data_IF_898426032756
#
_entry.id   IF_898426032756
#
_cell.length_a   1.000
_cell.length_b   1.000
_cell.length_c   1.000
_cell.angle_alpha   90.00
_cell.angle_beta   90.00
_cell.angle_gamma   90.00
#
_symmetry.space_group_name_H-M   'P 1'
#
loop_
_entity.id
_entity.type
_entity.pdbx_description
1 polymer ?
#
# COMPACT_ATOMS: atom_id res chain seq x y z
N UNK A 1 35.59 9.85 -18.63
CA UNK A 1 34.05 9.44 -18.77
C UNK A 1 34.33 7.58 -18.78
N UNK A 2 33.85 7.18 -17.63
CA UNK A 2 34.38 5.62 -17.33
C UNK A 2 33.17 4.83 -18.24
N UNK A 3 33.39 4.29 -19.47
CA UNK A 3 32.21 3.82 -20.21
C UNK A 3 31.38 2.50 -18.97
N UNK A 4 30.40 2.71 -18.86
CA UNK A 4 29.97 1.46 -17.67
C UNK A 4 29.62 0.53 -18.76
N UNK A 5 30.86 -0.49 -18.77
CA UNK A 5 30.05 -2.14 -19.14
C UNK A 5 28.78 -2.58 -18.63
N UNK A 6 27.98 -2.70 -19.54
CA UNK A 6 26.58 -2.96 -19.52
C UNK A 6 27.24 -4.86 -19.73
N UNK A 7 27.53 -5.31 -18.34
CA UNK A 7 27.94 -6.60 -18.29
C UNK A 7 26.59 -7.05 -17.81
N UNK A 8 26.37 -8.46 -18.69
CA UNK A 8 25.03 -9.13 -18.28
C UNK A 8 25.05 -9.37 -16.84
N UNK A 9 23.48 -9.77 -16.29
CA UNK A 9 23.90 -10.01 -14.62
C UNK A 9 24.19 -11.62 -14.64
N UNK A 10 25.24 -11.72 -13.86
CA UNK A 10 25.73 -13.55 -13.05
C UNK A 10 24.30 -14.04 -13.38
N UNK A 11 24.32 -15.19 -13.76
CA UNK A 11 22.99 -16.12 -13.91
C UNK A 11 22.23 -16.23 -12.61
N UNK A 12 23.37 -16.19 -11.26
CA UNK A 12 22.58 -16.26 -9.94
C UNK A 12 21.28 -15.30 -9.30
N UNK A 13 21.97 -13.67 -10.27
CA UNK A 13 21.19 -12.49 -10.04
C UNK A 13 19.38 -12.64 -10.46
N UNK A 14 19.78 -13.13 -11.68
CA UNK A 14 18.98 -13.19 -12.62
C UNK A 14 17.66 -14.09 -11.98
N UNK A 15 18.42 -15.55 -11.83
CA UNK A 15 17.42 -16.41 -10.87
C UNK A 15 16.82 -15.51 -9.75
N UNK A 16 17.90 -14.91 -8.81
CA UNK A 16 16.60 -14.27 -7.63
C UNK A 16 15.87 -13.26 -8.31
N UNK A 17 16.11 -11.80 -8.86
CA UNK A 17 15.11 -11.10 -9.41
C UNK A 17 13.80 -11.79 -9.99
N UNK A 18 14.01 -12.90 -11.31
CA UNK A 18 12.83 -13.42 -11.64
C UNK A 18 12.02 -14.28 -10.62
N UNK A 19 12.51 -15.26 -9.75
CA UNK A 19 11.82 -15.88 -8.82
C UNK A 19 11.21 -14.78 -7.61
N UNK A 20 11.93 -13.73 -7.60
CA UNK A 20 11.39 -13.06 -6.31
C UNK A 20 10.16 -12.00 -6.98
N UNK A 21 10.12 -11.74 -8.33
CA UNK A 21 8.93 -10.86 -9.40
C UNK A 21 7.65 -12.28 -9.52
N UNK A 22 8.25 -13.27 -9.87
CA UNK A 22 7.30 -14.56 -9.68
C UNK A 22 6.34 -14.56 -8.39
N UNK A 23 7.05 -14.40 -6.87
CA UNK A 23 6.68 -14.34 -5.89
C UNK A 23 5.62 -13.30 -5.92
N UNK A 24 6.23 -12.01 -5.93
CA UNK A 24 5.05 -10.89 -5.75
C UNK A 24 4.17 -11.09 -6.40
N UNK A 25 4.23 -11.10 -8.46
CA UNK A 25 2.96 -11.38 -8.83
C UNK A 25 1.97 -12.29 -7.96
N UNK A 26 2.32 -13.53 -7.94
CA UNK A 26 1.41 -14.65 -7.25
C UNK A 26 0.67 -14.37 -5.88
N UNK A 27 1.55 -13.20 -5.40
CA UNK A 27 1.01 -12.88 -3.96
C UNK A 27 -0.23 -11.81 -4.05
N UNK A 28 -0.26 -11.59 -5.27
CA UNK A 28 -1.46 -10.71 -5.08
C UNK A 28 -2.08 -11.28 -6.12
N UNK A 29 -2.09 -12.20 -6.66
CA UNK A 29 -3.24 -12.72 -7.62
C UNK A 29 -3.94 -13.85 -7.15
N UNK A 30 -4.57 -12.99 -6.70
CA UNK A 30 -6.01 -13.24 -5.87
C UNK A 30 -7.28 -13.46 -6.44
N UNK A 31 -8.07 -14.03 -7.16
CA UNK A 31 -9.53 -14.23 -7.43
C UNK A 31 -10.71 -13.57 -6.76
N UNK A 32 -10.29 -14.14 -5.33
CA UNK A 32 -11.41 -13.45 -4.48
C UNK A 32 -11.72 -11.99 -4.25
N UNK A 33 -10.19 -10.74 -4.56
CA UNK A 33 -10.20 -10.01 -3.84
C UNK A 33 -11.62 -9.19 -4.88
N UNK A 34 -12.08 -9.07 -5.59
CA UNK A 34 -13.44 -8.44 -6.03
C UNK A 34 -14.60 -8.66 -5.83
N UNK A 35 -14.48 -9.84 -5.32
CA UNK A 35 -15.66 -10.40 -4.49
C UNK A 35 -15.99 -11.03 -3.27
N UNK A 36 -15.17 -10.68 -2.63
CA UNK A 36 -15.43 -11.26 -1.14
C UNK A 36 -15.81 -10.23 -0.56
N UNK A 37 -16.15 -9.17 -0.35
CA UNK A 37 -17.36 -8.60 0.22
C UNK A 37 -18.65 -8.38 0.00
N UNK A 38 -18.95 -9.05 -1.40
CA UNK A 38 -20.28 -9.42 -1.89
C UNK A 38 -20.43 -10.81 -1.36
N UNK A 39 -19.50 -12.27 -1.34
CA UNK A 39 -19.70 -13.37 -0.55
C UNK A 39 -20.12 -13.04 1.25
N UNK A 40 -19.61 -11.84 1.66
CA UNK A 40 -20.30 -11.79 2.46
C UNK A 40 -21.76 -11.52 3.01
N UNK A 41 -21.82 -10.14 2.09
CA UNK A 41 -23.27 -9.62 2.20
C UNK A 41 -24.56 -11.18 1.59
N UNK A 42 -23.98 -11.85 0.59
CA UNK A 42 -24.80 -12.84 0.57
C UNK A 42 -25.10 -13.73 1.05
N UNK A 43 -23.92 -13.97 2.13
CA UNK A 43 -23.78 -14.84 3.63
C UNK A 43 -24.75 -14.20 4.55
N UNK A 44 -25.30 -13.14 4.46
CA UNK A 44 -26.43 -12.55 5.03
C UNK A 44 -25.75 -11.31 5.93
N UNK A 45 -24.54 -10.91 5.81
CA UNK A 45 -23.78 -9.67 7.10
C UNK A 45 -24.34 -8.27 6.80
N UNK A 46 -24.69 -8.02 7.76
CA UNK A 46 -24.81 -6.18 7.12
C UNK A 46 -23.28 -5.62 7.17
N UNK A 47 -23.36 -4.62 7.13
CA UNK A 47 -22.67 -3.49 6.82
C UNK A 47 -21.55 -3.25 8.01
N UNK A 48 -21.99 -3.18 9.04
CA UNK A 48 -21.25 -3.14 10.11
C UNK A 48 -20.27 -4.18 10.72
N UNK A 49 -21.03 -5.45 10.11
CA UNK A 49 -20.25 -6.97 10.68
C UNK A 49 -19.35 -6.69 9.33
N UNK A 50 -19.28 -6.16 8.09
CA UNK A 50 -18.13 -6.49 7.21
C UNK A 50 -17.37 -5.46 7.40
N UNK A 51 -17.93 -4.02 8.22
CA UNK A 51 -16.74 -3.20 8.68
C UNK A 51 -15.84 -3.72 9.62
N UNK A 52 -16.56 -4.47 10.29
CA UNK A 52 -16.10 -5.07 11.77
C UNK A 52 -15.36 -5.77 11.28
N UNK A 53 -15.15 -6.59 10.22
CA UNK A 53 -14.05 -7.57 9.75
C UNK A 53 -12.89 -6.97 9.18
N UNK A 54 -13.13 -5.73 8.37
CA UNK A 54 -11.77 -4.61 8.05
C UNK A 54 -11.11 -4.30 9.41
N UNK A 55 -11.74 -3.82 10.46
CA UNK A 55 -11.20 -3.05 11.56
C UNK A 55 -10.03 -4.58 12.05
N UNK A 56 -10.91 -5.50 11.87
CA UNK A 56 -10.09 -6.52 12.58
C UNK A 56 -8.60 -7.06 11.91
N UNK A 57 -8.49 -7.23 10.47
CA UNK A 57 -7.41 -6.92 9.74
C UNK A 57 -6.64 -5.75 9.93
N UNK A 58 -7.55 -4.58 9.75
CA UNK A 58 -6.31 -3.51 10.40
C UNK A 58 -5.37 -3.36 11.31
N UNK A 59 -6.46 -3.88 12.92
CA UNK A 59 -6.09 -4.03 14.05
C UNK A 59 -5.11 -5.41 13.85
N UNK A 60 -4.63 -6.39 13.41
CA UNK A 60 -4.28 -7.14 13.22
C UNK A 60 -2.56 -7.02 12.78
N UNK A 61 -2.71 -6.05 11.78
CA UNK A 61 -1.27 -5.68 10.91
C UNK A 61 -0.84 -4.40 12.09
N UNK A 62 -1.73 -3.43 12.95
CA UNK A 62 -0.83 -2.72 13.75
C UNK A 62 -0.24 -3.56 14.87
N UNK A 63 -1.24 -4.62 15.37
CA UNK A 63 -0.66 -5.16 16.61
C UNK A 63 0.71 -5.81 16.01
N UNK A 64 0.88 -6.47 15.37
CA UNK A 64 1.83 -7.27 14.84
C UNK A 64 2.78 -6.74 13.64
N UNK A 65 2.67 -5.31 13.86
CA UNK A 65 3.95 -4.63 12.84
C UNK A 65 5.09 -4.71 13.96
N UNK A 66 4.90 -4.82 14.90
CA UNK A 66 5.88 -4.41 15.80
C UNK A 66 6.80 -5.66 16.25
N UNK A 67 5.92 -7.19 16.51
CA UNK A 67 6.41 -8.63 16.45
C UNK A 67 7.33 -9.60 15.67
N UNK A 68 6.79 -9.23 14.18
CA UNK A 68 7.02 -9.32 12.95
C UNK A 68 8.57 -9.24 12.76
N UNK A 69 8.73 -7.97 12.84
CA UNK A 69 10.78 -7.19 12.99
C UNK A 69 11.28 -8.35 13.75
N UNK A 70 10.85 -8.89 14.97
CA UNK A 70 11.68 -9.81 15.76
C UNK A 70 11.38 -11.19 15.06
N UNK A 71 10.86 -11.40 14.08
CA UNK A 71 10.18 -12.70 13.79
C UNK A 71 11.25 -12.83 12.33
N UNK A 72 11.18 -11.71 11.60
CA UNK A 72 12.39 -11.90 10.61
C UNK A 72 13.71 -11.54 10.38
N UNK A 73 13.99 -11.31 11.85
CA UNK A 73 15.57 -11.52 12.44
C UNK A 73 15.76 -12.83 12.64
N UNK A 74 14.63 -13.69 13.89
CA UNK A 74 15.03 -14.82 14.75
C UNK A 74 14.94 -16.03 13.62
N UNK A 75 13.74 -15.67 12.86
CA UNK A 75 13.07 -17.38 11.59
C UNK A 75 14.34 -16.74 10.17
N UNK A 76 13.75 -18.05 9.41
CA UNK A 76 14.43 -17.81 8.27
C UNK A 76 13.50 -16.90 7.03
N UNK A 77 13.66 -15.68 6.99
CA UNK A 77 13.37 -14.99 5.90
C UNK A 77 12.57 -16.03 4.66
N UNK A 78 13.23 -16.51 4.31
CA UNK A 78 12.26 -17.70 2.99
C UNK A 78 11.36 -18.77 3.96
N UNK A 79 11.80 -18.58 5.04
CA UNK A 79 10.55 -19.88 5.42
C UNK A 79 9.33 -19.06 6.15
N UNK A 80 9.21 -17.91 6.13
CA UNK A 80 8.17 -16.86 6.71
C UNK A 80 7.85 -16.60 5.39
N UNK A 81 8.65 -15.95 4.13
CA UNK A 81 8.02 -15.99 2.94
C UNK A 81 6.90 -17.07 2.07
N UNK A 82 7.68 -18.48 2.80
CA UNK A 82 6.90 -19.47 2.39
C UNK A 82 5.36 -19.74 3.18
N UNK A 83 5.47 -19.76 4.32
CA UNK A 83 4.38 -19.43 5.34
C UNK A 83 3.41 -18.83 5.45
N UNK A 84 3.70 -17.34 4.88
CA UNK A 84 2.68 -16.38 5.11
C UNK A 84 1.21 -16.73 3.65
N UNK A 85 1.82 -17.11 2.32
CA UNK A 85 0.68 -17.51 1.45
C UNK A 85 0.10 -18.30 1.78
N UNK A 86 0.58 -19.80 2.90
CA UNK A 86 0.00 -20.42 3.27
C UNK A 86 -1.09 -20.21 4.35
N UNK A 87 -0.91 -19.12 5.03
CA UNK A 87 -1.74 -18.62 5.75
C UNK A 87 -2.94 -18.05 5.26
N UNK A 88 -2.75 -17.06 4.02
CA UNK A 88 -3.62 -17.28 2.64
C UNK A 88 -4.20 -17.77 2.63
N UNK A 89 -3.70 -19.15 1.94
CA UNK A 89 -5.01 -20.15 1.35
C UNK A 89 -5.47 -20.58 2.04
N UNK A 90 -5.31 -21.12 3.45
CA UNK A 90 -6.28 -21.09 4.54
C UNK A 90 -7.41 -20.53 4.99
N UNK A 91 -7.11 -19.29 4.61
CA UNK A 91 -8.26 -18.11 4.98
C UNK A 91 -8.80 -17.60 3.84
N UNK A 92 -8.95 -18.11 2.81
CA UNK A 92 -9.64 -18.06 1.70
C UNK A 92 -10.80 -19.62 1.54
N UNK A 93 -9.61 -20.62 1.63
CA UNK A 93 -10.42 -21.44 1.93
C UNK A 93 -11.17 -22.27 2.50
N UNK A 94 -11.26 -21.38 4.02
CA UNK A 94 -12.08 -21.25 5.27
C UNK A 94 -13.32 -20.27 4.69
N UNK A 95 -13.32 -19.21 4.11
CA UNK A 95 -13.93 -18.46 3.33
C UNK A 95 -15.40 -19.08 2.68
N UNK A 96 -14.97 -19.73 1.51
CA UNK A 96 -15.50 -20.44 0.74
C UNK A 96 -15.97 -21.81 1.22
N UNK A 97 -15.55 -22.63 2.02
CA UNK A 97 -16.05 -23.87 2.26
C UNK A 97 -16.93 -24.12 3.80
N UNK A 98 -16.81 -22.81 4.48
CA UNK A 98 -17.68 -22.61 5.75
C UNK A 98 -17.92 -21.03 6.07
N UNK A 99 -18.76 -20.22 5.41
CA UNK A 99 -19.30 -19.12 5.16
C UNK A 99 -19.55 -18.59 6.11
N UNK A 100 -19.40 -17.64 7.45
CA UNK A 100 -19.69 -17.20 8.52
C UNK A 100 -18.62 -16.32 8.95
N UNK A 101 -19.37 -15.27 9.84
CA UNK A 101 -19.07 -14.30 10.52
C UNK A 101 -17.59 -14.38 11.20
N UNK A 102 -17.77 -15.89 11.65
CA UNK A 102 -16.51 -15.76 13.17
C UNK A 102 -15.49 -16.53 11.46
N UNK A 103 -15.29 -17.17 10.77
CA UNK A 103 -14.72 -17.86 9.63
C UNK A 103 -14.17 -16.50 8.73
N UNK A 104 -14.89 -15.48 8.60
CA UNK A 104 -14.26 -14.11 7.65
C UNK A 104 -13.35 -13.55 8.87
N UNK A 105 -13.92 -14.09 9.84
CA UNK A 105 -12.62 -12.55 10.82
C UNK A 105 -11.59 -13.24 11.01
N UNK A 106 -11.68 -14.65 11.08
CA UNK A 106 -10.33 -16.04 11.44
C UNK A 106 -9.97 -16.02 10.26
N UNK A 107 -10.24 -15.90 8.52
CA UNK A 107 -9.55 -15.45 7.58
C UNK A 107 -8.59 -13.73 8.09
N UNK A 108 -9.06 -13.18 8.14
CA UNK A 108 -9.12 -11.39 8.06
C UNK A 108 -7.76 -11.45 9.57
N UNK A 109 -7.82 -12.15 10.30
CA UNK A 109 -6.76 -12.46 11.30
C UNK A 109 -5.34 -13.26 10.77
N UNK A 110 -5.81 -13.83 10.15
CA UNK A 110 -4.68 -15.37 9.09
C UNK A 110 -4.26 -14.42 8.11
N UNK A 111 -5.10 -13.36 7.39
CA UNK A 111 -4.53 -12.34 6.54
C UNK A 111 -3.81 -10.95 7.22
N UNK A 112 -3.90 -10.77 8.07
CA UNK A 112 -3.23 -9.68 8.91
C UNK A 112 -2.16 -10.51 9.27
N UNK A 113 -1.55 -11.45 9.62
CA UNK A 113 -0.49 -12.13 10.03
C UNK A 113 0.35 -12.53 8.56
N UNK A 114 -0.13 -12.77 8.02
CA UNK A 114 0.65 -13.18 6.54
C UNK A 114 0.91 -11.83 6.46
N UNK A 115 0.47 -10.48 5.96
CA UNK A 115 0.70 -9.37 5.74
C UNK A 115 2.03 -8.67 6.52
N UNK A 116 1.99 -9.50 8.17
CA UNK A 116 3.05 -9.14 9.10
C UNK A 116 4.47 -9.94 8.60
N UNK A 117 4.34 -11.25 8.30
CA UNK A 117 5.59 -12.05 8.49
C UNK A 117 6.07 -11.87 7.34
N UNK A 118 5.58 -11.14 6.02
CA UNK A 118 6.26 -10.57 5.02
C UNK A 118 6.66 -9.51 5.14
N UNK A 119 6.25 -8.44 5.54
CA UNK A 119 6.75 -6.40 5.98
C UNK A 119 8.05 -7.11 6.29
N UNK A 120 8.69 -6.34 5.90
CA UNK A 120 10.31 -6.44 6.10
C UNK A 120 11.25 -7.44 5.34
N UNK A 121 10.61 -8.52 5.55
CA UNK A 121 11.38 -10.07 5.58
C UNK A 121 11.49 -10.04 3.75
N UNK A 122 10.81 -9.82 3.25
CA UNK A 122 11.02 -9.73 1.93
C UNK A 122 11.99 -8.50 1.10
N UNK A 123 11.86 -7.77 1.65
CA UNK A 123 12.76 -6.54 1.67
C UNK A 123 14.38 -6.79 2.10
N UNK A 124 14.24 -7.21 3.58
CA UNK A 124 15.79 -7.64 3.79
C UNK A 124 16.37 -8.99 3.34
N UNK A 125 15.37 -9.82 2.50
CA UNK A 125 15.94 -11.19 2.08
C UNK A 125 16.60 -10.15 0.58
N UNK A 126 15.70 -9.71 -0.08
CA UNK A 126 16.51 -8.83 -1.66
C UNK A 126 17.53 -8.48 -1.16
N UNK A 127 17.28 -7.61 -0.07
CA UNK A 127 18.75 -6.61 0.16
C UNK A 127 19.93 -7.49 0.07
N UNK A 128 19.88 -8.44 1.30
CA UNK A 128 21.21 -9.20 1.52
C UNK A 128 21.99 -9.87 0.31
N UNK A 129 20.64 -10.50 -0.33
CA UNK A 129 21.49 -11.56 -1.52
C UNK A 129 21.71 -10.98 -2.39
N UNK A 130 21.49 -9.22 -2.85
CA UNK A 130 21.83 -8.42 -4.07
C UNK A 130 23.19 -8.04 -3.43
N UNK A 131 23.16 -7.87 -2.18
CA UNK A 131 24.71 -7.14 -1.21
C UNK A 131 25.81 -7.92 -1.35
N UNK A 132 25.26 -9.50 -1.42
CA UNK A 132 26.02 -10.53 -1.01
C UNK A 132 26.83 -10.38 -2.68
N UNK A 133 25.85 -10.65 -3.40
CA UNK A 133 26.18 -10.47 -5.16
C UNK A 133 27.57 -9.14 -5.33
N UNK A 134 27.35 -7.98 -4.65
CA UNK A 134 27.53 -7.07 -4.93
C UNK A 134 27.05 -6.12 -6.18
N UNK A 135 25.80 -6.15 -5.52
CA UNK A 135 24.94 -5.57 -6.93
C UNK A 135 23.74 -4.70 -5.51
N UNK A 136 23.69 -4.80 -4.39
CA UNK A 136 23.41 -3.65 -3.75
C UNK A 136 22.56 -2.41 -4.59
N UNK A 137 22.98 -1.49 -5.44
CA UNK A 137 22.96 -0.44 -6.07
C UNK A 137 21.91 -0.99 -6.99
N UNK A 138 21.32 -1.93 -7.34
CA UNK A 138 20.26 -2.33 -7.96
C UNK A 138 18.47 -2.64 -7.31
N UNK A 139 19.05 -2.80 -5.90
CA UNK A 139 18.08 -2.82 -5.00
C UNK A 139 16.78 -2.40 -5.58
N UNK A 140 16.74 -0.73 -5.32
CA UNK A 140 15.76 0.26 -5.85
C UNK A 140 15.01 0.26 -6.81
N UNK A 141 15.59 -0.69 -7.94
CA UNK A 141 15.44 -0.76 -9.51
C UNK A 141 14.46 -2.16 -9.15
N UNK A 142 15.00 -3.45 -8.72
CA UNK A 142 14.68 -4.72 -8.82
C UNK A 142 12.83 -4.32 -7.79
N UNK A 143 12.85 -3.72 -6.42
CA UNK A 143 11.87 -3.85 -5.60
C UNK A 143 10.59 -3.03 -6.44
N UNK A 144 10.95 -1.83 -6.73
CA UNK A 144 9.99 -0.90 -7.75
C UNK A 144 9.69 -1.67 -9.34
N UNK A 145 10.14 -2.15 -9.85
CA UNK A 145 9.84 -3.64 -10.97
C UNK A 145 9.22 -4.76 -9.91
N UNK A 146 9.27 -5.44 -8.79
CA UNK A 146 8.35 -5.75 -7.78
C UNK A 146 7.13 -5.46 -8.04
N UNK A 147 7.04 -4.04 -7.62
CA UNK A 147 5.49 -3.49 -6.82
C UNK A 147 4.67 -3.38 -8.27
N UNK A 148 5.73 -3.44 -9.52
CA UNK A 148 4.76 -3.31 -10.73
C UNK A 148 4.29 -5.02 -10.88
N UNK A 149 5.58 -5.22 -10.89
CA UNK A 149 4.78 -6.81 -11.05
C UNK A 149 3.28 -7.42 -10.31
N UNK A 150 3.68 -7.38 -8.69
CA UNK A 150 2.34 -7.19 -7.74
C UNK A 150 1.28 -6.62 -8.43
N UNK A 151 1.47 -5.45 -8.45
CA UNK A 151 0.32 -4.57 -9.18
C UNK A 151 -0.52 -5.51 -10.49
N UNK A 152 0.13 -6.21 -11.27
CA UNK A 152 -0.05 -6.54 -12.95
C UNK A 152 -0.80 -7.79 -12.29
N UNK A 153 -0.22 -8.35 -11.44
CA UNK A 153 -1.05 -9.66 -10.53
C UNK A 153 -2.03 -9.63 -10.19
N UNK A 154 -2.66 -8.62 -9.24
CA UNK A 154 -3.58 -8.04 -8.91
C UNK A 154 -4.92 -7.70 -9.78
N UNK A 155 -4.47 -6.70 -10.87
CA UNK A 155 -4.85 -6.57 -11.98
C UNK A 155 -5.37 -7.71 -13.08
N UNK A 156 -4.83 -8.61 -13.25
CA UNK A 156 -5.10 -10.00 -13.59
C UNK A 156 -6.09 -11.02 -13.08
N UNK A 157 -5.51 -10.96 -11.89
CA UNK A 157 -6.06 -11.75 -10.99
C UNK A 157 -8.01 -11.23 -11.21
N UNK A 158 -8.43 -10.15 -10.75
CA UNK A 158 -9.76 -8.80 -10.85
C UNK A 158 -10.27 -9.57 -12.46
N UNK A 159 -9.22 -9.23 -13.04
CA UNK A 159 -9.26 -9.73 -14.94
C UNK A 159 -9.92 -11.01 -15.15
N UNK A 160 -9.36 -12.06 -14.54
CA UNK A 160 -9.90 -13.44 -14.48
C UNK A 160 -10.51 -13.83 -13.62
N UNK A 161 -10.78 -13.18 -12.41
CA UNK A 161 -11.91 -13.46 -11.58
C UNK A 161 -13.46 -13.44 -12.33
N UNK A 162 -13.76 -12.37 -13.68
CA UNK A 162 -14.94 -12.48 -14.08
C UNK A 162 -15.13 -13.43 -15.41
N UNK A 163 -14.24 -14.31 -15.76
CA UNK A 163 -14.76 -15.18 -16.32
C UNK A 163 -15.05 -16.56 -15.27
N UNK A 164 -14.07 -16.73 -14.55
CA UNK A 164 -13.65 -17.68 -13.26
C UNK A 164 -15.38 -17.78 -12.67
N UNK A 165 -15.88 -16.54 -11.58
CA UNK A 165 -16.95 -16.26 -11.01
C UNK A 165 -18.05 -16.47 -11.67
N UNK A 166 -18.24 -16.13 -13.25
CA UNK A 166 -19.19 -16.80 -14.06
C UNK A 166 -19.97 -17.95 -14.13
N UNK A 167 -18.83 -18.91 -14.17
CA UNK A 167 -18.70 -20.58 -14.47
C UNK A 167 -18.80 -21.02 -13.37
N UNK A 168 -18.54 -20.74 -11.79
CA UNK A 168 -18.45 -21.78 -10.99
C UNK A 168 -18.62 -20.65 -9.53
N UNK A 169 -18.88 -19.68 -9.67
CA UNK A 169 -19.41 -18.59 -8.66
C UNK A 169 -18.25 -18.49 -7.41
N UNK A 170 -18.56 -18.48 -6.12
CA UNK A 170 -17.54 -18.22 -5.42
C UNK A 170 -16.53 -19.42 -5.20
N UNK A 171 -16.74 -20.82 -5.15
CA UNK A 171 -16.25 -21.69 -4.89
C UNK A 171 -15.15 -22.14 -6.06
N UNK A 172 -15.20 -21.21 -7.00
CA UNK A 172 -14.46 -21.50 -8.45
C UNK A 172 -12.87 -20.29 -8.26
N UNK A 173 -13.21 -18.77 -7.87
CA UNK A 173 -12.88 -18.19 -7.26
C UNK A 173 -11.75 -18.57 -6.20
N UNK A 174 -12.60 -18.91 -5.17
CA UNK A 174 -12.01 -19.28 -3.66
C UNK A 174 -10.73 -20.28 -4.27
N UNK A 175 -11.26 -21.52 -4.78
CA UNK A 175 -10.45 -22.73 -5.32
C UNK A 175 -9.06 -22.05 -6.11
N UNK A 176 -9.22 -21.12 -6.73
CA UNK A 176 -8.00 -20.67 -7.46
C UNK A 176 -7.29 -19.72 -7.15
N UNK A 177 -7.83 -19.00 -5.75
CA UNK A 177 -7.06 -17.99 -5.21
C UNK A 177 -6.12 -19.02 -4.04
N UNK A 178 -6.53 -20.50 -3.44
CA UNK A 178 -6.10 -21.07 -2.70
C UNK A 178 -4.63 -21.91 -3.82
N UNK A 179 -4.80 -22.32 -4.75
CA UNK A 179 -3.79 -22.86 -5.93
C UNK A 179 -2.65 -21.70 -5.61
N UNK A 180 -3.24 -20.43 -6.24
CA UNK A 180 -2.31 -19.06 -6.26
C UNK A 180 -1.65 -18.77 -5.55
N UNK A 181 -2.34 -19.18 -3.75
CA UNK A 181 -1.43 -19.01 -2.96
C UNK A 181 -0.44 -19.70 -2.39
N UNK A 182 -1.15 -21.36 -2.87
CA UNK A 182 0.29 -22.55 -2.87
C UNK A 182 1.17 -22.06 -3.61
N UNK A 183 0.84 -22.19 -4.66
CA UNK A 183 1.96 -21.80 -5.62
C UNK A 183 3.07 -20.61 -4.97
N UNK A 184 2.67 -20.01 -4.42
CA UNK A 184 3.09 -18.52 -4.51
C UNK A 184 4.07 -19.21 -3.00
N UNK A 185 3.52 -19.88 -2.00
CA UNK A 185 4.51 -20.81 -1.04
C UNK A 185 5.82 -21.18 -1.94
N UNK A 186 5.34 -22.07 -2.76
CA UNK A 186 6.29 -22.62 -3.16
C UNK A 186 7.37 -22.32 -4.36
N UNK A 187 7.31 -20.90 -5.02
CA UNK A 187 7.84 -19.85 -5.11
C UNK A 187 8.67 -19.19 -4.05
N UNK A 188 7.81 -18.77 -2.83
CA UNK A 188 8.89 -18.41 -1.54
C UNK A 188 9.62 -19.40 -1.24
N UNK A 189 9.88 -20.94 -1.28
CA UNK A 189 10.58 -21.91 -0.43
C UNK A 189 11.76 -21.48 -1.91
N UNK A 190 11.45 -21.59 -3.01
CA UNK A 190 12.61 -21.24 -4.35
C UNK A 190 13.70 -20.36 -3.98
N UNK A 191 13.26 -18.93 -2.90
CA UNK A 191 13.85 -18.06 -3.15
C UNK A 191 15.52 -18.33 -2.64
N UNK A 192 16.51 -17.94 -2.87
CA UNK A 192 17.70 -18.31 -2.08
C UNK A 192 18.20 -17.33 -1.18
N UNK A 193 18.38 -17.79 -0.05
CA UNK A 193 19.22 -17.38 1.59
C UNK A 193 20.09 -18.10 1.84
N UNK A 194 20.54 -17.42 1.94
CA UNK A 194 22.31 -17.13 2.83
C UNK A 194 22.64 -16.84 3.84
N UNK A 195 22.21 -17.44 4.91
CA UNK A 195 22.35 -17.24 6.01
C UNK A 195 23.82 -16.91 6.25
N UNK A 196 23.90 -15.09 7.12
CA UNK A 196 25.60 -15.32 7.75
C UNK A 196 25.18 -16.15 9.15
N UNK A 197 26.65 -17.09 9.39
CA UNK A 197 26.64 -17.62 10.68
C UNK A 197 26.61 -16.57 11.72
N UNK A 198 26.37 -17.51 12.40
CA UNK A 198 26.41 -16.23 13.62
C UNK A 198 27.56 -16.25 13.55
N UNK A 199 28.45 -15.22 13.95
CA UNK A 199 30.16 -15.03 14.08
C UNK A 199 29.76 -14.76 15.69
N UNK A 200 30.19 -15.78 15.80
CA UNK A 200 30.77 -16.13 17.29
C UNK A 200 31.29 -14.85 17.69
N UNK A 201 30.62 -13.93 18.96
CA UNK A 201 30.96 -12.86 20.00
C UNK A 201 31.76 -11.57 19.59
N UNK A 202 31.45 -10.82 17.92
CA UNK A 202 31.31 -9.37 18.24
C UNK A 202 29.34 -8.76 18.56
N UNK A 203 29.32 -8.49 19.89
CA UNK A 203 28.43 -7.45 19.79
C UNK A 203 28.06 -6.42 18.72
N UNK A 204 27.37 -6.65 17.85
CA UNK A 204 27.04 -5.58 17.14
C UNK A 204 26.66 -4.63 18.19
N UNK A 205 27.16 -3.26 18.27
CA UNK A 205 26.59 -2.19 19.74
C UNK A 205 25.26 -2.13 19.86
N UNK A 206 24.65 -1.46 20.80
CA UNK A 206 23.42 -1.83 21.42
C UNK A 206 22.30 -2.09 20.54
N UNK A 207 21.83 -3.22 20.34
CA UNK A 207 20.54 -3.48 19.59
C UNK A 207 19.61 -2.18 19.55
N UNK A 208 19.44 -1.24 18.78
CA UNK A 208 18.60 -0.26 18.91
C UNK A 208 16.92 -1.12 18.69
N UNK A 209 16.40 -1.72 20.16
CA UNK A 209 15.27 -2.38 20.13
C UNK A 209 14.28 -1.30 19.86
N UNK A 210 14.15 -2.05 18.59
CA UNK A 210 12.82 -0.99 17.44
C UNK A 210 11.75 -0.24 18.80
N UNK A 211 11.87 1.37 18.72
CA UNK A 211 11.22 1.71 19.85
C UNK A 211 9.72 1.19 19.87
N UNK A 212 9.53 1.01 21.06
CA UNK A 212 7.94 0.60 21.04
C UNK A 212 6.80 1.72 20.98
N UNK A 213 5.54 1.45 20.36
CA UNK A 213 4.97 2.32 19.24
C UNK A 213 4.91 3.51 20.25
N UNK A 214 4.95 3.79 21.52
CA UNK A 214 4.81 5.19 22.86
C UNK A 214 5.87 5.90 22.48
N UNK A 215 7.12 5.42 22.60
CA UNK A 215 8.38 5.48 22.11
C UNK A 215 8.72 6.77 21.05
N UNK A 216 7.92 5.85 19.62
CA UNK A 216 7.87 5.96 18.18
C UNK A 216 7.14 7.67 18.70
N UNK A 217 6.18 7.27 19.00
CA UNK A 217 4.65 8.59 19.11
C UNK A 217 5.40 9.17 19.69
N UNK A 218 6.47 9.16 21.04
CA UNK A 218 6.97 10.20 21.56
C UNK A 218 8.30 11.38 20.59
N UNK A 219 8.85 10.65 19.87
CA UNK A 219 10.05 11.07 18.79
C UNK A 219 9.03 11.65 17.83
N UNK A 220 8.19 11.48 17.08
CA UNK A 220 7.26 11.58 16.05
C UNK A 220 6.55 12.62 16.56
N UNK A 221 6.24 12.94 17.83
CA UNK A 221 5.23 14.08 18.38
C UNK A 221 6.30 15.12 19.03
N UNK A 222 7.98 14.81 19.33
CA UNK A 222 8.56 15.88 19.15
C UNK A 222 9.14 16.77 18.24
N UNK A 223 9.34 15.74 16.89
CA UNK A 223 9.66 16.31 15.42
C UNK A 223 8.77 17.12 14.87
N UNK A 224 7.60 16.50 15.02
CA UNK A 224 6.22 17.04 14.38
C UNK A 224 6.07 18.73 14.97
N UNK A 225 6.67 18.89 16.75
CA UNK A 225 6.77 20.33 17.16
C UNK A 225 7.15 21.00 16.96
N UNK A 226 8.65 20.81 16.04
CA UNK A 226 9.82 21.43 15.54
C UNK A 226 9.87 21.95 14.33
N UNK A 227 9.21 21.19 13.37
CA UNK A 227 8.69 21.18 12.11
C UNK A 227 7.45 20.83 11.45
N UNK A 228 7.43 22.26 10.90
CA UNK A 228 5.77 22.58 10.51
C UNK A 228 5.62 21.58 9.29
N UNK A 229 5.92 21.52 8.28
CA UNK A 229 6.38 20.74 7.24
C UNK A 229 6.14 19.71 7.54
N UNK A 230 7.03 18.49 9.10
CA UNK A 230 6.53 17.39 9.02
C UNK A 230 5.10 17.01 9.68
N UNK A 231 4.64 18.41 10.65
CA UNK A 231 3.28 18.37 10.93
C UNK A 231 2.40 18.23 9.58
N UNK A 232 2.43 18.78 8.91
CA UNK A 232 1.32 19.38 8.01
C UNK A 232 1.54 18.01 7.02
N UNK A 233 2.50 17.12 7.01
CA UNK A 233 2.59 15.92 5.99
C UNK A 233 2.02 14.49 6.94
N UNK A 234 2.02 14.63 8.45
CA UNK A 234 1.57 13.60 9.19
C UNK A 234 0.03 13.98 9.17
N UNK A 235 -0.31 14.98 9.33
CA UNK A 235 -1.79 15.22 8.29
C UNK A 235 -2.46 14.79 7.64
N UNK A 236 -1.81 15.02 6.53
CA UNK A 236 -2.12 14.98 4.90
C UNK A 236 -1.85 13.74 4.65
N UNK A 237 -1.10 12.91 5.09
CA UNK A 237 -0.69 11.77 4.05
C UNK A 237 -1.44 10.77 4.57
N UNK A 238 -1.90 10.60 5.76
CA UNK A 238 -2.98 9.52 6.26
C UNK A 238 -4.41 10.07 5.81
N UNK A 239 -4.58 11.17 5.77
CA UNK A 239 -6.13 11.30 5.36
C UNK A 239 -5.98 11.50 3.90
N UNK A 240 -5.02 12.13 3.43
CA UNK A 240 -5.23 11.13 1.70
C UNK A 240 -5.20 9.85 1.27
N UNK A 241 -4.32 8.98 1.74
CA UNK A 241 -4.39 7.90 1.42
C UNK A 241 -4.90 7.04 2.87
N UNK A 242 -5.60 7.42 3.97
CA UNK A 242 -6.46 6.30 4.62
C UNK A 242 -7.83 6.48 4.10
N UNK A 243 -8.50 7.30 3.86
CA UNK A 243 -9.91 7.68 3.30
C UNK A 243 -9.99 6.80 1.46
N UNK A 244 -8.92 6.65 0.93
CA UNK A 244 -9.81 6.34 -0.32
C UNK A 244 -9.06 4.68 -0.22
N UNK A 245 -8.08 4.35 0.81
CA UNK A 245 -7.89 2.75 0.82
C UNK A 245 -8.45 2.67 1.85
N UNK A 246 -9.62 2.96 2.24
CA UNK A 246 -10.51 2.38 3.20
C UNK A 246 -11.90 2.55 2.22
N UNK A 247 -12.14 3.50 1.56
CA UNK A 247 -13.76 3.19 0.50
C UNK A 247 -13.17 2.14 -0.48
N UNK A 248 -11.54 1.34 -0.76
CA UNK A 248 -11.27 0.55 -2.06
C UNK A 248 -12.01 -1.00 -1.57
N UNK A 249 -12.08 -0.84 -0.32
CA UNK A 249 -12.81 -2.38 0.22
C UNK A 249 -14.27 -2.30 -0.02
N UNK A 250 -14.82 -1.16 -0.49
CA UNK A 250 -16.24 -1.42 -0.63
C UNK A 250 -16.95 -0.86 -2.11
N UNK A 251 -15.69 -0.85 -2.78
CA UNK A 251 -16.13 -0.56 -4.18
C UNK A 251 -16.50 -1.55 -4.32
N UNK A 252 -17.02 -3.24 -4.47
CA UNK A 252 -17.31 -3.94 -4.37
C UNK A 252 -18.81 -4.10 -4.09
N UNK A 253 -19.03 -4.12 -3.23
CA UNK A 253 -21.07 -3.36 -2.85
C UNK A 253 -21.43 -2.15 -3.23
N UNK A 254 -20.70 -1.26 -3.57
CA UNK A 254 -21.38 0.29 -4.41
C UNK A 254 -21.79 -0.50 -5.89
N UNK A 255 -20.14 -1.40 -6.72
CA UNK A 255 -20.45 -1.86 -7.83
C UNK A 255 -21.98 -3.22 -8.01
N UNK A 256 -22.06 -3.51 -6.74
CA UNK A 256 -23.39 -4.52 -6.66
C UNK A 256 -24.52 -4.10 -6.53
N UNK A 257 -24.62 -2.60 -6.58
CA UNK A 257 -25.97 -1.97 -6.62
C UNK A 257 -26.01 -1.36 -7.81
N UNK A 258 -25.60 -1.42 -8.90
CA UNK A 258 -25.83 -0.88 -10.07
C UNK A 258 -25.31 -1.92 -11.43
N UNK A 259 -24.81 -3.51 -10.78
CA UNK A 259 -24.57 -4.48 -11.70
C UNK A 259 -25.20 -5.81 -10.71
N UNK A 260 -25.12 -6.86 -11.68
CA UNK A 260 -25.30 -8.72 -10.96
C UNK A 260 -23.94 -8.60 -10.40
N UNK A 261 -23.82 -10.07 -9.98
CA UNK A 261 -22.43 -10.85 -9.44
C UNK A 261 -21.88 -10.74 -10.30
N UNK A 262 -21.74 -10.97 -11.67
CA UNK A 262 -21.22 -11.57 -12.82
C UNK A 262 -20.18 -10.06 -13.20
N UNK A 263 -20.84 -9.12 -13.29
CA UNK A 263 -20.40 -7.93 -13.45
C UNK A 263 -19.44 -6.83 -12.54
N UNK A 264 -19.64 -7.16 -11.04
CA UNK A 264 -18.86 -6.36 -10.17
C UNK A 264 -17.34 -6.33 -10.07
N UNK A 265 -16.39 -7.19 -11.08
CA UNK A 265 -15.16 -7.58 -11.15
C UNK A 265 -14.92 -6.52 -12.26
N UNK A 266 -15.67 -6.32 -13.08
CA UNK A 266 -15.61 -5.33 -14.44
C UNK A 266 -15.41 -4.18 -13.69
N UNK A 267 -16.04 -4.05 -12.91
CA UNK A 267 -16.36 -2.51 -11.96
C UNK A 267 -14.64 -2.20 -11.17
N UNK A 268 -14.58 -3.19 -10.47
CA UNK A 268 -13.93 -3.32 -9.58
C UNK A 268 -12.55 -3.07 -10.90
N UNK A 269 -12.04 -3.82 -11.44
CA UNK A 269 -11.28 -3.35 -12.46
C UNK A 269 -10.72 -2.54 -13.14
N UNK A 270 -11.91 -1.78 -13.69
CA UNK A 270 -12.08 -0.11 -13.86
C UNK A 270 -11.20 0.87 -12.85
N UNK A 271 -11.63 0.23 -11.68
CA UNK A 271 -11.51 1.30 -10.61
C UNK A 271 -9.90 0.85 -10.46
N UNK A 272 -9.65 -0.35 -10.22
CA UNK A 272 -8.20 -0.57 -10.12
C UNK A 272 -7.05 -0.13 -11.33
N UNK A 273 -7.88 -0.30 -12.31
CA UNK A 273 -7.01 0.21 -13.31
C UNK A 273 -6.76 1.97 -13.39
N UNK A 274 -7.84 2.42 -13.00
CA UNK A 274 -7.79 3.91 -12.57
C UNK A 274 -6.56 4.17 -11.17
N UNK A 275 -6.28 3.40 -10.64
CA UNK A 275 -5.20 3.38 -9.64
C UNK A 275 -4.07 3.16 -10.11
N UNK A 276 -3.65 2.52 -10.99
CA UNK A 276 -2.07 1.76 -11.49
C UNK A 276 -1.91 2.92 -12.68
N UNK A 277 -2.78 3.65 -12.93
CA UNK A 277 -2.58 4.97 -14.13
C UNK A 277 -2.07 6.15 -13.20
N UNK A 278 -2.81 5.96 -12.04
CA UNK A 278 -2.66 7.29 -10.59
C UNK A 278 -0.63 7.09 -10.50
N UNK A 279 -0.75 5.88 -10.41
CA UNK A 279 0.74 5.30 -9.72
C UNK A 279 1.58 5.92 -11.01
N UNK A 280 1.44 5.52 -12.53
CA UNK A 280 2.14 5.75 -13.49
C UNK A 280 2.26 7.15 -13.99
N UNK A 281 1.21 7.95 -13.53
CA UNK A 281 1.12 9.50 -13.45
C UNK A 281 1.88 10.91 -12.12
N UNK A 282 2.61 9.63 -11.25
CA UNK A 282 3.03 10.41 -10.43
C UNK A 282 4.09 10.89 -10.79
N UNK A 283 4.88 10.84 -11.40
CA UNK A 283 6.20 11.78 -12.45
C UNK A 283 5.62 13.04 -12.28
N UNK A 284 4.22 13.26 -13.45
CA UNK A 284 3.87 14.35 -13.82
C UNK A 284 3.18 14.91 -12.42
N UNK A 285 2.93 14.26 -11.06
CA UNK A 285 1.90 15.02 -10.49
C UNK A 285 3.28 15.79 -9.60
N UNK A 286 4.25 15.57 -9.47
CA UNK A 286 5.78 15.91 -8.97
C UNK A 286 5.49 16.97 -10.05
N UNK A 287 5.61 17.49 -10.36
CA UNK A 287 5.85 18.90 -11.38
C UNK A 287 4.56 19.98 -10.80
N UNK A 288 3.63 19.70 -10.40
CA UNK A 288 2.26 20.27 -10.01
C UNK A 288 2.62 21.17 -8.65
N UNK A 289 2.47 22.55 -9.21
CA UNK A 289 2.20 23.12 -7.51
C UNK A 289 1.06 22.76 -6.31
N UNK A 290 1.42 23.04 -5.43
CA UNK A 290 0.34 22.72 -4.83
C UNK A 290 -0.99 23.27 -5.15
N UNK A 291 -1.26 24.25 -5.66
CA UNK A 291 -2.35 24.63 -6.25
C UNK A 291 -3.24 24.07 -7.33
N UNK A 292 -2.29 23.52 -7.85
CA UNK A 292 -2.87 22.59 -9.09
C UNK A 292 -3.31 21.31 -8.35
N UNK A 293 -2.24 20.69 -7.70
CA UNK A 293 -2.96 19.68 -6.64
C UNK A 293 -3.85 19.78 -6.25
N UNK A 294 -3.96 20.84 -5.04
CA UNK A 294 -5.27 21.06 -4.78
C UNK A 294 -6.41 20.77 -5.62
N UNK A 295 -6.50 21.48 -6.69
CA UNK A 295 -7.33 21.28 -7.78
C UNK A 295 -7.76 20.07 -8.15
N UNK A 296 -6.72 19.20 -8.78
CA UNK A 296 -6.97 17.74 -9.01
C UNK A 296 -7.85 17.00 -7.60
N UNK A 297 -7.22 17.32 -6.48
CA UNK A 297 -7.71 16.62 -5.69
C UNK A 297 -9.16 16.68 -5.15
N UNK A 298 -9.60 18.18 -5.35
CA UNK A 298 -11.15 18.76 -5.18
C UNK A 298 -11.57 18.19 -6.53
N UNK A 299 -11.65 18.19 -8.11
CA UNK A 299 -12.62 17.54 -8.66
C UNK A 299 -12.02 15.69 -8.67
N UNK A 300 -11.41 15.16 -8.38
CA UNK A 300 -11.37 13.83 -7.74
C UNK A 300 -12.46 13.90 -6.76
N UNK A 301 -12.73 14.15 -5.77
CA UNK A 301 -13.44 14.24 -4.33
C UNK A 301 -15.34 14.69 -5.49
N UNK A 302 -15.22 15.38 -5.84
CA UNK A 302 -16.51 15.73 -7.27
C UNK A 302 -17.01 14.64 -7.72
N UNK A 303 -15.84 14.09 -8.67
CA UNK A 303 -15.68 12.98 -9.64
C UNK A 303 -16.53 11.80 -8.85
N UNK A 304 -15.91 11.52 -7.76
CA UNK A 304 -15.90 10.45 -6.88
C UNK A 304 -16.99 10.80 -6.35
N UNK A 305 -17.80 11.48 -5.61
CA UNK A 305 -19.18 11.62 -5.13
C UNK A 305 -20.68 11.89 -6.36
N UNK A 306 -20.19 12.47 -7.25
CA UNK A 306 -20.90 12.15 -8.74
C UNK A 306 -21.27 10.91 -9.27
N UNK A 307 -20.05 10.20 -9.46
CA UNK A 307 -19.54 8.74 -9.94
C UNK A 307 -20.71 7.67 -9.00
N UNK A 308 -20.15 7.54 -7.70
CA UNK A 308 -21.00 6.68 -6.58
C UNK A 308 -22.45 7.53 -7.10
N UNK A 309 -23.13 8.35 -6.92
CA UNK A 309 -24.26 8.71 -6.94
C UNK A 309 -24.85 8.93 -7.89
N UNK A 310 -24.31 8.66 -9.19
CA UNK A 310 -25.12 7.65 -10.61
C UNK A 310 -26.50 6.44 -10.48
N UNK A 311 -26.02 5.76 -9.36
CA UNK A 311 -26.51 4.63 -9.31
C UNK A 311 -26.52 3.81 -10.19
N UNK A 312 -25.39 3.90 -12.18
CA UNK A 312 -25.67 3.45 -12.86
C UNK A 312 -23.67 2.90 -13.26
N UNK A 313 -23.72 1.39 -14.05
CA UNK A 313 -22.25 0.92 -14.42
C UNK A 313 -21.47 2.60 -15.18
N UNK A 314 -21.56 3.21 -15.63
CA UNK A 314 -20.99 4.44 -16.46
C UNK A 314 -20.28 5.11 -15.17
N UNK A 315 -20.94 5.80 -13.93
CA UNK A 315 -20.96 6.22 -13.40
C UNK A 315 -19.27 5.99 -12.54
N UNK A 316 -19.29 4.42 -13.08
CA UNK A 316 -17.80 3.82 -12.03
C UNK A 316 -16.38 4.40 -12.93
N UNK A 317 -16.63 5.09 -14.42
CA UNK A 317 -15.36 6.05 -15.12
C UNK A 317 -15.19 7.17 -14.53
N UNK A 318 -16.31 7.90 -13.29
CA UNK A 318 -15.73 9.13 -13.38
C UNK A 318 -15.10 8.64 -11.44
N UNK A 319 -15.66 7.54 -10.88
CA UNK A 319 -14.85 6.69 -9.80
C UNK A 319 -13.64 6.44 -9.64
N UNK A 320 -13.46 5.60 -11.08
CA UNK A 320 -11.87 5.07 -11.65
C UNK A 320 -11.03 6.47 -11.68
N UNK A 321 -11.80 7.32 -12.29
CA UNK A 321 -10.62 8.54 -12.70
C UNK A 321 -10.46 9.00 -10.99
N UNK A 322 -11.31 9.01 -10.21
CA UNK A 322 -11.58 9.61 -8.85
C UNK A 322 -9.91 9.11 -8.03
N UNK A 323 -10.02 7.90 -8.05
CA UNK A 323 -9.04 7.17 -7.08
C UNK A 323 -8.05 6.92 -8.17
N UNK A 324 -7.80 7.48 -9.53
CA UNK A 324 -6.51 7.51 -10.40
C UNK A 324 -5.68 8.62 -9.67
N UNK A 325 -6.18 9.75 -9.75
CA UNK A 325 -6.27 11.28 -9.42
C UNK A 325 -6.06 11.14 -7.49
N UNK A 326 -6.32 10.66 -6.90
CA UNK A 326 -6.34 10.60 -5.45
C UNK A 326 -4.72 9.43 -5.24
N UNK A 327 -4.98 8.54 -5.78
CA UNK A 327 -3.89 7.47 -6.15
C UNK A 327 -2.46 8.29 -6.05
N UNK A 328 -2.55 9.25 -7.44
CA UNK A 328 -1.41 10.27 -7.75
C UNK A 328 -1.07 10.59 -6.80
N UNK A 329 -1.95 11.68 -6.29
CA UNK A 329 -1.84 12.25 -5.20
C UNK A 329 -1.42 12.34 -4.13
N UNK A 330 -1.75 11.06 -3.50
CA UNK A 330 -1.34 10.27 -1.71
C UNK A 330 0.62 10.02 -2.37
N UNK A 331 0.70 9.36 -3.52
CA UNK A 331 2.07 9.15 -3.88
C UNK A 331 3.22 10.21 -4.09
N UNK A 332 2.50 11.47 -4.63
CA UNK A 332 3.20 12.85 -4.66
C UNK A 332 3.29 13.36 -2.81
N UNK A 333 2.51 13.43 -2.32
CA UNK A 333 2.61 13.32 -1.10
C UNK A 333 3.32 13.03 -0.13
N UNK A 334 3.58 11.09 -0.27
CA UNK A 334 4.55 10.81 0.30
C UNK A 334 5.86 11.19 -0.38
N UNK A 335 6.20 10.99 -1.18
CA UNK A 335 7.40 11.37 -1.65
C UNK A 335 8.03 13.23 -1.57
N UNK A 336 7.18 14.13 -1.43
CA UNK A 336 7.20 15.39 -0.84
C UNK A 336 7.47 14.93 1.02
N UNK A 337 6.58 14.15 1.44
CA UNK A 337 7.10 13.79 2.89
C UNK A 337 8.68 13.52 3.08
N UNK A 338 9.13 12.67 2.05
CA UNK A 338 10.31 11.72 2.59
C UNK A 338 11.50 12.45 1.94
N UNK A 339 11.15 13.63 1.49
CA UNK A 339 12.03 14.88 0.70
C UNK A 339 12.52 15.92 1.94
N UNK A 340 11.07 15.67 2.50
CA UNK A 340 10.88 17.01 3.93
C UNK A 340 11.70 16.55 4.99
N UNK A 341 12.26 15.54 5.60
CA UNK A 341 12.84 14.41 6.31
C UNK A 341 14.26 14.32 6.51
N UNK A 342 14.70 15.06 7.31
CA UNK A 342 16.72 14.36 7.13
C UNK A 342 16.71 14.02 8.30
N UNK A 343 17.74 12.37 7.51
CA UNK A 343 18.61 12.11 8.79
C UNK A 343 17.54 10.93 9.68
N UNK A 344 18.13 10.40 11.11
CA UNK A 344 17.35 9.63 11.68
C UNK A 344 16.03 9.30 12.07
N UNK A 345 15.41 10.42 11.84
CA UNK A 345 13.72 10.78 12.06
C UNK A 345 12.91 10.19 11.12
N UNK A 346 13.87 9.79 10.08
CA UNK A 346 12.98 9.55 8.68
C UNK A 346 11.93 8.38 8.81
N UNK A 347 12.51 7.32 9.41
CA UNK A 347 12.09 5.74 9.56
C UNK A 347 10.78 6.06 10.53
N UNK A 348 10.96 7.27 11.86
CA UNK A 348 9.91 6.94 12.95
C UNK A 348 8.75 7.90 12.54
N UNK A 349 9.42 9.00 11.25
CA UNK A 349 7.88 9.54 10.87
C UNK A 349 7.12 8.96 9.61
N UNK A 350 7.85 7.98 9.13
CA UNK A 350 7.08 7.27 8.14
C UNK A 350 6.61 5.82 9.05
N UNK A 351 6.89 5.93 9.84
CA UNK A 351 6.10 4.74 11.03
C UNK A 351 4.86 5.76 11.57
N UNK A 352 4.83 6.31 11.71
CA UNK A 352 3.85 7.31 12.74
C UNK A 352 2.62 7.87 11.50
N UNK A 353 3.42 8.24 10.22
CA UNK A 353 2.32 7.74 8.77
C UNK A 353 1.60 7.31 8.41
N UNK A 354 2.54 5.98 8.64
CA UNK A 354 1.55 4.19 8.09
C UNK A 354 0.68 4.52 9.62
N UNK A 355 0.41 4.26 10.78
CA UNK A 355 0.21 4.59 11.62
C UNK A 355 -1.30 4.99 11.81
N UNK A 356 -0.97 6.82 11.65
CA UNK A 356 -2.17 7.56 11.20
C UNK A 356 -3.00 6.96 10.29
N UNK A 357 -2.60 5.93 8.54
CA UNK A 357 -3.21 6.11 7.96
C UNK A 357 -4.41 5.02 8.46
N UNK A 358 -3.64 3.75 9.23
CA UNK A 358 -4.44 2.84 9.47
C UNK A 358 -5.25 3.72 10.60
N UNK A 359 -5.46 4.56 11.48
CA UNK A 359 -6.36 4.69 12.08
C UNK A 359 -7.51 5.61 11.20
N UNK A 360 -7.48 6.43 10.35
CA UNK A 360 -7.84 7.11 9.28
C UNK A 360 -8.74 6.18 8.69
N UNK A 361 -8.37 5.22 8.12
CA UNK A 361 -9.00 4.09 7.59
C UNK A 361 -9.78 3.21 8.47
N UNK A 362 -9.89 2.76 9.22
CA UNK A 362 -10.09 2.18 10.58
C UNK A 362 -12.03 3.49 10.79
N UNK A 363 -11.46 4.55 10.99
CA UNK A 363 -12.31 5.62 11.27
C UNK A 363 -13.32 5.82 9.53
N UNK A 364 -12.57 5.43 8.58
CA UNK A 364 -13.54 5.20 7.48
C UNK A 364 -14.16 4.18 7.74
N UNK A 365 -14.07 2.94 7.94
CA UNK A 365 -15.06 1.75 8.40
C UNK A 365 -15.87 1.91 9.25
N UNK A 366 -15.61 2.90 10.32
CA UNK A 366 -16.68 3.13 10.93
C UNK A 366 -17.80 4.34 10.62
N UNK A 367 -17.14 5.60 9.75
CA UNK A 367 -18.20 5.92 9.41
C UNK A 367 -18.87 5.68 8.23
N UNK A 368 -18.20 4.49 7.80
CA UNK A 368 -19.05 4.04 6.64
C UNK A 368 -20.20 2.68 6.99
N UNK A 369 -20.00 2.34 8.49
CA UNK A 369 -20.97 1.43 8.96
C UNK A 369 -21.97 3.01 9.62
N UNK A 370 -22.05 3.63 10.17
CA UNK A 370 -22.86 4.71 10.61
C UNK A 370 -24.01 5.15 9.82
N UNK A 371 -23.01 5.84 8.32
CA UNK A 371 -23.80 6.28 7.50
C UNK A 371 -24.72 5.03 6.95
N UNK A 372 -24.34 4.15 6.42
CA UNK A 372 -25.04 3.33 5.97
C UNK A 372 -25.86 2.36 6.04
N UNK A 373 -26.47 3.06 7.86
CA UNK A 373 -27.63 2.23 8.52
C UNK A 373 -28.53 3.75 8.08
N UNK A 374 -28.56 4.46 7.38
CA UNK A 374 -29.58 5.54 6.99
C UNK A 374 -29.54 5.60 5.39
N UNK A 375 -28.07 5.79 4.90
CA UNK A 375 -28.08 6.18 3.40
C UNK A 375 -27.55 4.83 2.46
N UNK A 376 -27.57 4.46 0.87
CA UNK A 376 -27.32 3.62 0.43
C UNK A 376 -25.51 3.93 0.05
N UNK A 377 -25.02 3.07 -0.58
CA UNK A 377 -23.54 3.09 -0.59
C UNK A 377 -23.10 4.31 -1.16
N UNK A 378 -23.57 4.65 -2.36
CA UNK A 378 -23.11 5.84 -2.99
C UNK A 378 -23.41 6.84 -1.96
N UNK A 379 -24.19 7.29 -1.21
CA UNK A 379 -24.44 8.45 -0.53
C UNK A 379 -23.15 8.78 0.46
N UNK A 380 -23.02 7.18 0.86
CA UNK A 380 -21.44 7.22 2.02
C UNK A 380 -20.21 7.49 1.26
N UNK A 381 -19.93 7.09 -0.15
CA UNK A 381 -18.90 7.47 -0.92
C UNK A 381 -18.72 9.06 -1.05
N UNK A 382 -19.81 9.66 -1.71
CA UNK A 382 -20.01 11.35 -1.80
C UNK A 382 -19.92 12.17 -0.44
N UNK A 383 -20.27 11.80 0.80
CA UNK A 383 -19.89 12.36 1.94
C UNK A 383 -18.48 12.10 2.71
N UNK A 384 -17.67 10.66 2.55
CA UNK A 384 -16.74 10.25 2.62
C UNK A 384 -15.36 11.06 1.81
N UNK A 385 -16.02 11.57 0.20
CA UNK A 385 -15.30 12.35 -0.63
C UNK A 385 -14.63 14.21 0.23
N UNK A 386 -16.05 14.41 1.24
CA UNK A 386 -15.74 15.71 1.20
C UNK A 386 -14.40 16.21 2.12
N UNK A 387 -13.91 15.43 3.35
CA UNK A 387 -12.53 15.87 3.79
C UNK A 387 -12.04 16.22 2.62
N UNK A 388 -11.72 15.68 1.40
CA UNK A 388 -10.92 15.72 -0.19
C UNK A 388 -10.94 16.86 -0.07
N UNK A 389 -12.51 17.76 -0.05
CA UNK A 389 -12.34 19.24 -0.92
C UNK A 389 -12.09 20.15 0.21
N UNK A 390 -11.82 19.80 1.76
CA UNK A 390 -11.34 20.60 2.84
C UNK A 390 -9.61 20.42 2.27
N UNK A 391 -8.89 19.23 2.33
CA UNK A 391 -7.49 19.16 1.96
C UNK A 391 -7.61 20.15 0.70
N UNK A 392 -8.49 19.77 -0.21
CA UNK A 392 -8.31 20.61 -1.80
C UNK A 392 -7.83 22.38 -1.56
N UNK A 393 -8.93 22.58 -0.58
CA UNK A 393 -8.59 24.41 -0.16
C UNK A 393 -7.41 24.88 0.82
N UNK A 394 -7.15 23.61 1.41
CA UNK A 394 -5.97 23.50 2.43
C UNK A 394 -4.76 23.87 1.08
N UNK A 395 -4.72 22.94 0.57
CA UNK A 395 -3.22 22.96 -0.40
C UNK A 395 -3.68 24.23 -1.32
N UNK A 396 -4.59 24.44 -1.96
CA UNK A 396 -4.88 26.03 -2.63
C UNK A 396 -4.39 27.24 -2.04
N UNK A 397 -4.32 27.16 -0.45
CA UNK A 397 -4.25 28.07 -0.07
C UNK A 397 -3.03 28.24 1.00
N UNK A 398 -2.37 27.40 0.53
CA UNK A 398 -0.92 26.75 1.10
C UNK A 398 0.27 27.34 0.09
N UNK A 399 -0.39 27.16 -1.14
CA UNK A 399 0.36 28.14 -2.40
C UNK A 399 1.50 28.41 -2.80
N UNK A 400 2.26 29.41 -1.55
CA UNK A 400 3.10 29.85 -1.19
C UNK A 400 4.64 29.58 -0.75
N UNK A 401 4.13 28.07 0.07
CA UNK A 401 4.79 28.14 0.98
C UNK A 401 5.69 26.35 0.88
N UNK A 402 4.87 25.82 0.24
CA UNK A 402 5.01 24.31 0.09
C UNK A 402 6.32 24.27 -1.47
N UNK A 403 6.54 25.30 -2.19
CA UNK A 403 6.96 25.42 -3.24
C UNK A 403 8.43 25.91 -3.28
N UNK A 404 9.20 26.12 -1.60
CA UNK A 404 9.79 26.89 -1.84
C UNK A 404 11.32 26.00 -0.50
N UNK A 405 11.33 24.26 -0.37
CA UNK A 405 11.64 23.70 0.17
C UNK A 405 13.05 23.16 -0.96
N UNK A 406 12.91 23.43 -2.16
CA UNK A 406 13.72 23.07 -3.06
C UNK A 406 14.89 24.17 -4.04
N UNK A 407 14.49 25.38 -3.72
CA UNK A 407 15.84 26.61 -3.98
C UNK A 407 16.28 27.31 -3.25
N UNK A 408 16.38 27.13 -1.70
CA UNK A 408 17.52 27.74 -0.71
C UNK A 408 18.56 26.74 -0.26
N UNK A 409 19.10 26.24 -1.79
CA UNK A 409 20.47 25.80 -0.93
C UNK A 409 21.74 27.37 -0.86
N UNK A 410 22.10 27.15 -0.09
CA UNK A 410 22.21 28.96 -0.11
C UNK A 410 24.17 28.80 -1.29
N UNK A 411 23.78 29.46 -2.18
CA UNK A 411 25.05 29.48 -3.21
C UNK A 411 26.55 29.23 -2.62
N UNK A 412 27.27 27.82 -2.66
CA UNK A 412 28.96 28.17 -2.73
C UNK A 412 29.16 29.11 -3.66
N UNK A 413 29.12 30.41 -3.51
CA UNK A 413 29.67 31.44 -4.87
C UNK A 413 30.20 32.22 -3.55
N UNK A 414 31.30 32.33 -3.34
CA UNK A 414 32.04 33.63 -2.10
C UNK A 414 33.32 33.23 -1.71
N UNK A 415 34.26 32.52 -2.04
CA UNK A 415 35.97 33.09 -1.62
C UNK A 415 36.62 32.40 -2.66
N UNK A 416 36.93 32.93 -3.82
CA UNK A 416 38.42 32.78 -4.22
C UNK A 416 38.16 33.73 -5.23
N UNK A 417 38.63 35.09 -4.86
CA UNK A 417 39.30 36.32 -5.65
C UNK A 417 40.11 36.90 -4.64
N UNK A 418 41.59 36.51 -3.57
CA UNK A 418 42.66 37.48 -3.60
C UNK A 418 43.24 36.33 -2.91
N UNK A 419 44.47 35.83 -3.58
CA UNK A 419 45.81 35.79 -3.39
C UNK A 419 46.61 35.39 -4.86
N UNK A 420 47.06 36.77 -5.44
CA UNK A 420 47.58 36.62 -6.48
C UNK A 420 48.41 37.95 -6.34
N UNK A 421 49.53 38.19 -5.52
CA UNK A 421 50.41 39.39 -5.65
C UNK A 421 51.82 38.38 -5.48
N UNK A 422 52.96 38.81 -6.57
CA UNK A 422 54.70 38.34 -6.51
C UNK A 422 55.12 38.80 -5.81
N UNK A 423 56.13 37.83 -5.21
CA UNK A 423 57.59 38.08 -4.77
C UNK A 423 58.41 36.76 -4.96
#
# INVERSE_FOLDING_TARGET
>A
MPVTSSAAPPVGALRLTTTFYLYAFLDDFVLLYPVYALLFTDTGLSVAQISSLFVIWSLTGILLEVPSGVWADAVSRRLLLAVAPLLGAVGFGLWVAAPSYWVFALGFVLWGVRGALQSGAAEALLYDELDRRGLAARYGRVIGRASTVSLLGALLAIAVATPVFAVGGYPAVGVASVLASLLCAVVGLALPEHRRPASDGVPTGPEEQSPGHLAILRVALAEARKSRAVRHALLLLPVMLGIWGGLEEYVPLLAGEVTGPAGVPLLVLLVWAGVMVGGLLTPLGQRLTARWLGTVVGAASIALAVGAMTGRPAGFVLVAAAFCALQMASLVADVRLQESISGPARATVTSLAGLGTELVTIGVYGGYTLVSTVAGHGVVFALLACPYLVLALGLRRAGASWGRASGDRPGADGTRRDALTPL
#
